data_IF_149380311370
#
_entry.id   IF_149380311370
#
_cell.length_a   1.000
_cell.length_b   1.000
_cell.length_c   1.000
_cell.angle_alpha   90.00
_cell.angle_beta   90.00
_cell.angle_gamma   90.00
#
_symmetry.space_group_name_H-M   'P 1'
#
loop_
_entity.id
_entity.type
_entity.pdbx_description
1 polymer ?
#
# COMPACT_ATOMS: atom_id res chain seq x y z
N UNK A 1 34.63 3.74 20.36
CA UNK A 1 32.99 2.98 21.03
C UNK A 1 32.27 2.74 20.40
N UNK A 2 31.53 1.63 19.49
CA UNK A 2 30.48 1.64 18.15
C UNK A 2 29.49 1.48 19.41
N UNK A 3 28.36 2.46 19.34
CA UNK A 3 27.15 2.26 19.60
C UNK A 3 26.61 1.11 18.97
N UNK A 4 26.03 0.10 19.99
CA UNK A 4 24.90 -1.11 19.10
C UNK A 4 23.88 -0.59 19.74
N UNK A 5 22.58 -0.64 18.65
CA UNK A 5 21.46 0.01 18.83
C UNK A 5 20.72 -1.16 18.37
N UNK A 6 19.55 -1.44 18.87
CA UNK A 6 18.56 -2.17 18.46
C UNK A 6 17.60 -1.67 17.61
N UNK A 7 17.11 -2.36 16.34
CA UNK A 7 16.14 -2.09 15.39
C UNK A 7 14.66 -2.46 17.08
N UNK A 8 14.00 -0.94 16.44
CA UNK A 8 12.92 -0.99 16.56
C UNK A 8 11.71 -1.93 16.24
N UNK A 9 11.77 -2.58 15.03
CA UNK A 9 11.13 -3.01 14.42
C UNK A 9 10.90 -4.09 14.51
N UNK A 10 12.45 -4.71 14.55
CA UNK A 10 11.91 -6.55 14.72
C UNK A 10 13.04 -6.85 15.85
N UNK A 11 13.58 -6.08 16.56
CA UNK A 11 14.05 -6.46 17.84
C UNK A 11 15.80 -6.71 17.53
N UNK A 12 16.31 -6.77 16.28
CA UNK A 12 17.53 -7.38 15.82
C UNK A 12 18.75 -6.06 16.12
N UNK A 13 19.86 -6.61 16.64
CA UNK A 13 20.86 -5.84 17.58
C UNK A 13 21.72 -5.61 16.04
N UNK A 14 22.32 -4.08 16.31
CA UNK A 14 23.19 -3.87 14.68
C UNK A 14 23.94 -2.61 15.16
N UNK A 15 24.84 -2.17 15.03
CA UNK A 15 25.85 -1.19 15.05
C UNK A 15 24.93 -0.06 14.50
N UNK A 16 25.24 1.12 15.10
CA UNK A 16 24.39 2.44 14.87
C UNK A 16 24.77 2.56 12.90
N UNK A 17 26.02 2.54 12.61
CA UNK A 17 26.26 2.64 11.12
C UNK A 17 25.37 2.07 10.29
N UNK A 18 24.68 0.58 10.88
CA UNK A 18 24.26 -0.30 10.12
C UNK A 18 22.52 -0.47 10.05
N UNK A 19 22.30 0.18 11.59
CA UNK A 19 20.99 0.13 11.66
C UNK A 19 20.27 1.20 10.41
N UNK A 20 20.66 2.15 10.46
CA UNK A 20 19.85 3.35 9.54
C UNK A 20 20.01 2.36 7.97
N UNK A 21 21.01 1.63 7.39
CA UNK A 21 20.61 0.68 6.40
C UNK A 21 19.92 -0.42 6.71
N UNK A 22 19.75 -1.09 7.54
CA UNK A 22 18.95 -2.15 7.77
C UNK A 22 17.61 -1.34 7.94
N UNK A 23 17.53 -0.48 8.34
CA UNK A 23 16.14 0.51 8.61
C UNK A 23 15.00 0.32 7.24
N UNK A 24 16.29 0.91 6.36
CA UNK A 24 15.89 1.44 4.89
C UNK A 24 15.31 -0.09 3.97
N UNK A 25 16.56 -1.11 4.57
CA UNK A 25 16.56 -2.03 3.30
C UNK A 25 14.97 -3.02 3.69
N UNK A 26 15.17 -3.27 5.45
CA UNK A 26 14.14 -4.46 5.74
C UNK A 26 12.93 -3.71 5.93
N UNK A 27 12.81 -2.56 6.15
CA UNK A 27 11.54 -1.96 6.47
C UNK A 27 11.40 -0.63 5.99
N UNK A 28 12.25 -0.36 4.90
CA UNK A 28 11.95 0.80 4.01
C UNK A 28 10.78 0.71 3.07
N UNK A 29 9.97 0.58 3.55
CA UNK A 29 8.21 0.32 2.69
C UNK A 29 7.33 1.25 3.17
N UNK A 30 8.09 2.51 3.15
CA UNK A 30 6.90 3.77 3.62
C UNK A 30 6.73 4.68 2.58
N UNK A 31 8.07 4.74 1.57
CA UNK A 31 7.75 5.82 0.27
C UNK A 31 7.67 5.86 -0.36
N UNK A 32 7.13 4.19 -1.28
CA UNK A 32 5.98 4.33 -2.66
C UNK A 32 4.41 3.91 -2.30
N UNK A 33 3.82 4.73 -2.25
CA UNK A 33 2.09 4.75 -2.47
C UNK A 33 1.76 2.99 -3.32
N UNK A 34 1.56 2.19 -2.26
CA UNK A 34 0.80 1.34 -2.54
C UNK A 34 0.52 0.30 -1.03
N UNK A 35 -0.78 0.75 -0.74
CA UNK A 35 -1.30 0.50 0.72
C UNK A 35 -2.17 -0.56 0.12
N UNK A 36 -1.29 -1.74 -0.46
CA UNK A 36 -2.75 -2.81 -0.30
C UNK A 36 -2.71 -3.62 0.79
N UNK A 37 -3.37 -2.58 2.06
CA UNK A 37 -4.66 -3.29 2.87
C UNK A 37 -5.98 -3.05 1.93
N UNK A 38 -6.40 -4.55 2.44
CA UNK A 38 -7.72 -5.13 2.10
C UNK A 38 -8.01 -4.21 3.59
N UNK A 39 -7.98 -2.98 3.93
CA UNK A 39 -8.45 -2.47 4.84
C UNK A 39 -10.10 -2.07 4.76
N UNK A 40 -10.83 -2.64 5.99
CA UNK A 40 -12.33 -2.13 5.51
C UNK A 40 -12.86 -0.63 5.57
N UNK A 41 -11.59 0.51 5.90
CA UNK A 41 -11.39 1.87 5.46
C UNK A 41 -11.47 2.26 3.49
N UNK A 42 -10.79 0.57 3.24
CA UNK A 42 -10.45 1.37 1.81
C UNK A 42 -11.47 0.82 0.83
N UNK A 43 -12.65 -0.08 1.16
CA UNK A 43 -13.69 -0.94 0.56
C UNK A 43 -15.06 0.90 0.89
N UNK A 44 -14.86 1.33 2.27
CA UNK A 44 -16.02 2.09 2.62
C UNK A 44 -15.74 3.38 1.56
N UNK A 45 -14.50 3.71 1.44
CA UNK A 45 -14.36 5.16 0.69
C UNK A 45 -14.69 4.84 -1.36
N UNK A 46 -14.50 3.61 -1.58
CA UNK A 46 -14.69 2.87 -1.93
C UNK A 46 -15.72 3.50 -2.78
N UNK A 47 -16.88 2.52 -1.92
CA UNK A 47 -18.32 2.61 -1.85
C UNK A 47 -18.76 4.40 -1.95
N UNK A 48 -18.57 4.87 -0.89
CA UNK A 48 -19.30 6.13 -1.10
C UNK A 48 -18.49 7.59 -2.36
N UNK A 49 -17.56 7.03 -2.75
CA UNK A 49 -17.28 7.59 -4.46
C UNK A 49 -18.04 7.20 -5.36
N UNK A 50 -18.63 5.52 -5.24
CA UNK A 50 -19.74 4.90 -6.44
C UNK A 50 -20.77 6.10 -5.78
N UNK A 51 -21.52 5.81 -4.44
CA UNK A 51 -22.94 6.87 -4.35
C UNK A 51 -22.98 8.13 -5.24
N UNK A 52 -21.69 8.56 -4.78
CA UNK A 52 -21.89 10.24 -5.15
C UNK A 52 -21.88 10.27 -6.75
N UNK A 53 -21.43 9.14 -7.88
CA UNK A 53 -21.70 9.22 -9.11
C UNK A 53 -22.95 9.55 -9.64
N UNK A 54 -23.68 10.21 -10.89
CA UNK A 54 -24.84 9.69 -11.71
C UNK A 54 -25.09 8.91 -11.99
N UNK A 55 -26.27 8.25 -12.81
CA UNK A 55 -26.31 7.34 -12.63
C UNK A 55 -25.79 6.53 -14.39
N UNK A 56 -24.99 7.39 -14.90
CA UNK A 56 -24.22 7.14 -15.76
C UNK A 56 -22.91 6.54 -15.75
N UNK A 57 -22.12 7.44 -14.65
CA UNK A 57 -20.95 6.76 -14.11
C UNK A 57 -21.20 5.03 -13.43
N UNK A 58 -22.43 4.76 -11.95
CA UNK A 58 -22.39 3.94 -12.09
C UNK A 58 -22.78 2.99 -12.93
N UNK A 59 -23.09 3.09 -13.74
CA UNK A 59 -23.57 1.92 -15.03
C UNK A 59 -21.84 1.46 -16.12
N UNK A 60 -21.19 2.90 -15.98
CA UNK A 60 -19.98 2.77 -16.37
C UNK A 60 -18.97 1.82 -15.83
N UNK A 61 -18.84 2.47 -14.79
CA UNK A 61 -18.05 1.57 -13.18
C UNK A 61 -18.48 -0.36 -13.54
N UNK A 62 -19.69 -0.39 -13.26
CA UNK A 62 -20.09 -1.43 -13.65
C UNK A 62 -19.78 -2.28 -15.02
N UNK A 63 -19.91 -1.48 -15.94
CA UNK A 63 -19.66 -2.29 -17.53
C UNK A 63 -17.99 -2.59 -17.67
N UNK A 64 -17.47 -1.97 -16.81
CA UNK A 64 -15.37 -1.75 -16.46
C UNK A 64 -15.13 -3.00 -15.83
N UNK A 65 -15.99 -3.26 -14.94
CA UNK A 65 -15.88 -4.38 -13.51
C UNK A 65 -16.24 -5.62 -14.13
N UNK A 66 -17.24 -5.66 -14.78
CA UNK A 66 -17.67 -6.74 -15.81
C UNK A 66 -16.86 -7.04 -16.93
N UNK A 67 -16.70 -6.05 -17.77
CA UNK A 67 -15.63 -6.77 -18.68
C UNK A 67 -14.47 -7.17 -18.44
N UNK A 68 -13.81 -7.41 -17.10
CA UNK A 68 -12.49 -7.83 -16.36
C UNK A 68 -11.67 -7.68 -16.93
N UNK A 69 -10.82 -6.26 -16.90
CA UNK A 69 -9.94 -5.49 -17.20
C UNK A 69 -8.50 -6.59 -16.99
N UNK A 70 -8.42 -7.79 -17.55
CA UNK A 70 -7.63 -8.65 -17.74
C UNK A 70 -6.55 -8.39 -19.08
N UNK A 71 -5.45 -8.26 -18.74
CA UNK A 71 -4.40 -7.81 -19.78
C UNK A 71 -4.96 -7.39 -20.99
N UNK A 72 -4.06 -6.16 -21.47
CA UNK A 72 -3.60 -6.05 -22.77
C UNK A 72 -2.92 -6.73 -24.05
N UNK A 73 -3.73 -6.95 -24.89
CA UNK A 73 -3.28 -8.06 -26.05
C UNK A 73 -2.08 -7.33 -26.45
N UNK A 74 -0.97 -7.91 -26.60
CA UNK A 74 0.23 -7.29 -27.51
C UNK A 74 -0.11 -8.80 -28.64
#
# INVERSE_FOLDING_TARGET
MGQIVKCDVCGKIYNQSHLSAHKRMSHGQREKLRSNKNEPASVAAIVSMYEQLPEEGKKEVLNRLLAGEGRPKS
#
